data_IF_119047474496
#
_entry.id   IF_119047474496
#
_cell.length_a   1.000
_cell.length_b   1.000
_cell.length_c   1.000
_cell.angle_alpha   90.00
_cell.angle_beta   90.00
_cell.angle_gamma   90.00
#
_symmetry.space_group_name_H-M   'P 1'
#
loop_
_entity.id
_entity.type
_entity.pdbx_description
1 polymer ?
#
# COMPACT_ATOMS: atom_id res chain seq x y z
N UNK A 1 6.22 -15.12 -5.21
CA UNK A 1 7.07 -14.21 -6.47
C UNK A 1 8.18 -13.31 -5.14
N UNK A 2 9.12 -13.79 -4.92
CA UNK A 2 9.93 -13.26 -3.89
C UNK A 2 11.27 -12.44 -4.55
N UNK A 3 11.20 -11.14 -4.51
CA UNK A 3 12.24 -10.49 -5.65
C UNK A 3 12.92 -9.08 -4.91
N UNK A 4 13.18 -9.42 -3.85
CA UNK A 4 13.26 -8.20 -2.71
C UNK A 4 15.09 -8.19 -3.00
N UNK A 5 15.46 -6.95 -3.11
CA UNK A 5 16.60 -6.33 -2.77
C UNK A 5 17.38 -7.03 -4.50
N UNK A 6 16.36 -7.18 -5.70
CA UNK A 6 17.36 -7.44 -7.03
C UNK A 6 17.33 -6.64 -8.17
N UNK A 7 17.26 -5.04 -7.21
CA UNK A 7 18.03 -4.43 -8.28
C UNK A 7 16.46 -3.93 -9.44
N UNK A 8 15.86 -5.00 -9.47
CA UNK A 8 14.21 -4.55 -10.45
C UNK A 8 13.62 -3.34 -10.75
N UNK A 9 13.68 -2.91 -11.75
CA UNK A 9 12.76 -2.05 -12.00
C UNK A 9 11.28 -1.68 -12.58
N UNK A 10 10.84 -2.57 -13.08
CA UNK A 10 9.41 -3.01 -13.13
C UNK A 10 9.31 -4.88 -13.01
N UNK A 11 8.10 -5.04 -12.90
CA UNK A 11 7.62 -6.31 -13.27
C UNK A 11 7.73 -6.82 -14.61
N UNK A 12 8.11 -7.97 -15.05
CA UNK A 12 7.59 -8.43 -16.25
C UNK A 12 6.38 -7.80 -17.08
N UNK A 13 6.04 -7.28 -18.30
CA UNK A 13 4.98 -6.78 -18.91
C UNK A 13 4.07 -7.92 -18.86
N UNK A 14 2.85 -8.05 -18.84
CA UNK A 14 1.75 -9.55 -19.07
C UNK A 14 1.97 -9.80 -17.64
N UNK A 15 2.76 -10.32 -16.45
CA UNK A 15 2.55 -10.66 -15.79
C UNK A 15 0.99 -10.31 -14.60
N UNK A 16 0.08 -11.44 -15.05
CA UNK A 16 -1.37 -10.83 -14.95
C UNK A 16 -1.56 -11.20 -13.48
N UNK A 17 -1.07 -12.29 -13.20
CA UNK A 17 -1.40 -12.42 -11.66
C UNK A 17 -0.27 -13.30 -10.76
N UNK A 18 0.03 -13.18 -9.26
CA UNK A 18 0.58 -14.09 -8.41
C UNK A 18 -0.18 -14.47 -7.41
N UNK A 19 -0.12 -15.87 -7.82
CA UNK A 19 -1.48 -15.95 -6.60
C UNK A 19 -0.95 -16.55 -5.18
N UNK A 20 0.19 -16.02 -4.97
CA UNK A 20 0.50 -16.47 -3.43
C UNK A 20 1.12 -14.78 -3.06
N UNK A 21 2.09 -14.84 -1.83
CA UNK A 21 2.66 -13.78 -1.51
C UNK A 21 3.64 -12.96 -3.02
N UNK A 22 3.50 -11.24 -3.14
CA UNK A 22 4.45 -11.11 -3.89
C UNK A 22 5.50 -10.08 -3.04
N UNK A 23 6.63 -10.15 -3.37
CA UNK A 23 8.00 -9.41 -2.12
C UNK A 23 8.86 -8.63 -3.57
N UNK A 24 8.59 -7.56 -3.32
CA UNK A 24 9.36 -6.30 -3.79
C UNK A 24 9.87 -5.23 -3.47
N UNK A 25 10.11 -5.54 -2.36
CA UNK A 25 11.09 -5.13 -1.31
C UNK A 25 12.72 -4.56 -1.47
N UNK A 26 13.06 -3.38 -1.13
CA UNK A 26 14.10 -2.90 -0.92
C UNK A 26 15.13 -3.10 -2.60
N UNK A 27 14.01 -2.69 -3.38
CA UNK A 27 14.10 -2.35 -4.94
C UNK A 27 14.06 -0.64 -4.94
N UNK A 28 15.14 0.69 -4.67
CA UNK A 28 15.12 1.88 -4.97
C UNK A 28 14.78 2.20 -6.17
N UNK A 29 15.51 1.38 -7.19
CA UNK A 29 14.66 1.93 -8.59
C UNK A 29 13.46 1.51 -9.14
N UNK A 30 13.23 0.39 -8.41
CA UNK A 30 11.87 0.17 -8.67
C UNK A 30 10.37 0.99 -9.05
N UNK A 31 9.56 0.78 -9.81
CA UNK A 31 8.27 1.28 -10.33
C UNK A 31 7.20 0.60 -10.75
N UNK A 32 6.93 0.61 -10.53
CA UNK A 32 5.04 0.53 -10.48
C UNK A 32 4.53 0.22 -11.64
N UNK A 33 4.24 -0.48 -12.45
CA UNK A 33 3.02 -0.68 -13.82
C UNK A 33 2.62 -1.15 -13.93
N UNK A 34 1.44 -1.34 -13.53
CA UNK A 34 -0.28 -1.73 -13.48
C UNK A 34 0.28 -3.05 -13.70
N UNK A 35 1.18 -4.30 -13.34
CA UNK A 35 1.42 -5.31 -13.39
C UNK A 35 1.80 -5.75 -12.03
N UNK A 36 1.77 -6.76 -11.13
CA UNK A 36 0.66 -7.68 -12.26
C UNK A 36 -0.59 -6.91 -11.49
N UNK A 37 -1.64 -7.69 -12.19
CA UNK A 37 -3.67 -7.26 -12.42
C UNK A 37 -3.77 -8.19 -10.49
N UNK A 38 -3.81 -9.26 -10.42
CA UNK A 38 -4.01 -10.11 -8.99
C UNK A 38 -2.46 -10.48 -7.97
N UNK A 39 -2.60 -9.90 -7.06
CA UNK A 39 -1.71 -10.71 -6.55
C UNK A 39 -2.79 -11.36 -5.22
N UNK A 40 -2.36 -12.61 -5.16
CA UNK A 40 -3.58 -13.81 -4.63
C UNK A 40 -2.93 -13.46 -3.04
N UNK A 41 -2.14 -13.01 -2.33
CA UNK A 41 -1.28 -12.69 -0.62
C UNK A 41 -0.92 -11.49 -0.91
N UNK A 42 -0.34 -11.60 0.32
CA UNK A 42 0.80 -10.18 0.87
C UNK A 42 0.99 -10.12 -0.51
N UNK A 43 1.28 -8.64 -0.34
CA UNK A 43 2.23 -7.87 -1.08
C UNK A 43 2.75 -6.31 -0.69
N UNK A 44 4.15 -7.06 -0.48
CA UNK A 44 5.29 -6.21 -0.05
C UNK A 44 5.85 -5.11 -0.62
N UNK A 45 6.07 -3.94 -1.07
CA UNK A 45 6.51 -2.56 -1.69
C UNK A 45 7.48 -2.16 -0.81
N UNK A 46 7.90 -2.56 0.41
CA UNK A 46 8.51 -1.65 1.45
C UNK A 46 10.23 -1.42 1.04
N UNK A 47 10.48 -0.49 1.40
CA UNK A 47 12.00 0.11 1.26
C UNK A 47 12.10 0.19 -0.19
N UNK A 48 11.18 0.73 -0.93
CA UNK A 48 11.72 1.66 -2.30
C UNK A 48 11.70 2.86 -2.70
N UNK A 49 11.93 3.81 -3.40
CA UNK A 49 11.64 4.90 -3.82
C UNK A 49 10.16 5.32 -4.58
N UNK A 50 9.28 4.79 -4.28
CA UNK A 50 7.88 4.74 -5.37
C UNK A 50 7.34 5.99 -5.39
N UNK A 51 7.22 7.46 -4.40
CA UNK A 51 6.22 7.83 -4.32
C UNK A 51 5.08 8.64 -4.52
N UNK A 52 4.59 7.00 -5.01
CA UNK A 52 2.99 7.18 -5.06
C UNK A 52 2.55 5.50 -5.43
N UNK A 53 1.78 5.02 -5.02
CA UNK A 53 1.26 3.73 -5.31
C UNK A 53 0.16 3.69 -6.71
N UNK A 54 0.55 4.33 -8.02
CA UNK A 54 0.08 4.41 -8.90
C UNK A 54 0.54 3.94 -10.02
N UNK A 55 -0.16 2.41 -10.51
CA UNK A 55 -0.03 1.19 -11.10
C UNK A 55 0.47 0.14 -10.06
N UNK A 56 -0.32 0.04 -8.97
CA UNK A 56 -0.78 -1.44 -8.33
C UNK A 56 -1.72 -2.36 -9.01
N UNK A 57 -2.02 -3.61 -8.45
CA UNK A 57 -2.50 -4.11 -9.11
C UNK A 57 -3.75 -4.59 -8.33
N UNK A 58 -4.91 -4.45 -9.42
CA UNK A 58 -6.25 -4.03 -9.37
C UNK A 58 -6.60 -4.41 -7.64
N UNK A 59 -6.19 -5.95 -7.82
CA UNK A 59 -6.39 -6.83 -6.41
C UNK A 59 -5.50 -7.00 -5.84
N UNK A 60 -5.47 -7.13 -4.21
CA UNK A 60 -4.67 -7.85 -3.75
C UNK A 60 -5.63 -8.57 -2.39
N UNK A 61 -5.17 -9.95 -2.15
CA UNK A 61 -5.68 -10.84 -1.82
C UNK A 61 -5.48 -11.14 -0.47
N UNK A 62 -4.11 -10.17 0.87
CA UNK A 62 -4.33 -10.43 1.85
C UNK A 62 -3.30 -8.84 1.80
N UNK A 63 -2.69 -9.01 3.47
CA UNK A 63 -1.90 -7.24 3.42
C UNK A 63 -1.18 -6.71 2.00
N UNK A 64 -1.19 -5.47 2.19
CA UNK A 64 0.07 -4.52 1.81
C UNK A 64 0.72 -3.83 2.31
N UNK A 65 1.84 -3.55 2.26
CA UNK A 65 2.98 -2.62 2.65
C UNK A 65 3.92 -1.93 1.78
N UNK A 66 4.05 -0.60 2.41
CA UNK A 66 4.57 0.58 1.89
C UNK A 66 5.81 1.28 2.80
N UNK A 67 5.89 0.25 3.75
CA UNK A 67 7.10 0.49 4.38
C UNK A 67 8.34 1.51 4.14
N UNK A 68 8.40 2.64 4.91
CA UNK A 68 9.35 3.41 4.01
C UNK A 68 9.38 3.32 3.16
N UNK A 69 8.70 4.15 1.96
CA UNK A 69 8.94 3.76 0.84
C UNK A 69 8.28 5.78 -0.11
N UNK A 70 8.75 6.46 0.76
CA UNK A 70 8.88 8.14 0.73
C UNK A 70 7.09 8.36 -0.14
N UNK A 71 6.48 7.67 -0.12
CA UNK A 71 4.86 8.09 -0.45
C UNK A 71 4.65 9.30 -0.04
N UNK A 72 4.17 10.50 -0.71
CA UNK A 72 3.20 11.42 -0.97
C UNK A 72 2.37 11.72 -0.97
N UNK A 73 1.40 10.81 -1.29
CA UNK A 73 0.19 10.69 -1.79
C UNK A 73 -0.46 9.42 -1.83
N UNK A 74 -1.70 8.88 -1.48
CA UNK A 74 -1.83 7.76 -1.96
C UNK A 74 -2.97 7.37 -2.90
N UNK A 75 -3.28 8.09 -4.33
CA UNK A 75 -3.78 8.07 -5.33
C UNK A 75 -3.31 6.66 -5.80
N UNK A 76 -4.20 5.53 -6.32
CA UNK A 76 -3.79 4.71 -7.06
C UNK A 76 -3.63 3.66 -6.37
N UNK A 77 -4.16 3.71 -4.91
CA UNK A 77 -4.30 2.45 -4.19
C UNK A 77 -5.42 1.76 -4.82
N UNK A 78 -5.54 0.58 -4.49
CA UNK A 78 -6.70 -0.45 -4.66
C UNK A 78 -8.29 -0.38 -3.85
N UNK A 79 -9.32 0.24 -4.67
CA UNK A 79 -10.51 0.40 -3.79
C UNK A 79 -10.80 0.12 -2.48
N UNK A 80 -10.36 -1.15 -2.37
CA UNK A 80 -10.72 -2.72 -1.55
C UNK A 80 -8.63 -3.14 -1.06
N UNK A 81 -8.90 -2.64 0.51
CA UNK A 81 -7.72 -4.20 0.75
C UNK A 81 -8.30 -5.29 1.78
N UNK A 82 -8.13 -6.61 1.57
CA UNK A 82 -8.79 -7.16 1.76
C UNK A 82 -7.28 -7.59 3.42
N UNK A 83 -6.89 -7.45 3.68
CA UNK A 83 -5.79 -7.96 4.69
C UNK A 83 -5.53 -6.06 6.01
N UNK A 84 -4.36 -5.92 6.15
CA UNK A 84 -3.83 -4.48 6.67
C UNK A 84 -3.36 -3.53 5.94
N UNK A 85 -3.27 -2.63 6.03
CA UNK A 85 -2.64 -1.62 4.98
C UNK A 85 -1.75 -0.61 6.00
N UNK A 86 -0.16 -1.05 5.87
CA UNK A 86 1.01 -0.42 6.33
C UNK A 86 1.59 0.66 5.60
N UNK A 87 1.26 1.74 5.78
CA UNK A 87 2.55 3.03 5.57
C UNK A 87 3.08 3.70 6.57
N UNK A 88 3.76 3.23 7.37
CA UNK A 88 4.86 3.69 8.30
C UNK A 88 5.85 4.13 7.27
N UNK A 89 6.09 5.46 8.03
CA UNK A 89 7.14 5.98 7.71
C UNK A 89 7.93 6.32 6.01
N UNK A 90 6.27 6.89 5.72
CA UNK A 90 6.69 7.51 4.55
C UNK A 90 6.36 9.02 4.56
N UNK A 91 6.16 10.04 3.79
CA UNK A 91 5.85 11.80 3.78
C UNK A 91 4.76 12.16 3.38
N UNK A 92 3.41 11.14 4.05
CA UNK A 92 2.26 11.68 3.82
C UNK A 92 2.08 12.86 4.88
N UNK A 93 0.95 13.95 4.22
CA UNK A 93 1.00 15.01 5.04
C UNK A 93 -0.56 14.98 5.32
N UNK A 94 -1.26 14.01 4.53
CA UNK A 94 -2.73 13.75 4.84
C UNK A 94 -2.86 12.27 4.18
N UNK A 95 -4.32 12.14 4.42
CA UNK A 95 -4.64 10.51 3.68
C UNK A 95 -5.66 10.29 2.82
N UNK A 96 -5.95 11.86 1.54
CA UNK A 96 -6.45 11.58 0.46
C UNK A 96 -6.12 10.59 -0.42
N UNK A 97 -7.17 10.09 -1.06
CA UNK A 97 -6.82 9.14 -1.88
C UNK A 97 -6.76 7.77 -0.85
N UNK A 98 -6.70 7.10 0.26
CA UNK A 98 -6.65 6.25 0.66
C UNK A 98 -8.20 5.12 0.32
N UNK A 99 -7.54 3.98 0.70
CA UNK A 99 -8.57 2.71 -0.05
C UNK A 99 -9.60 2.94 0.56
N UNK A 100 -11.27 2.62 0.09
CA UNK A 100 -12.52 3.09 0.64
C UNK A 100 -12.90 2.32 2.22
N UNK A 101 -12.06 0.87 1.68
CA UNK A 101 -12.26 -0.25 2.80
C UNK A 101 -11.38 -0.90 2.74
N UNK A 102 -10.68 -1.00 4.30
CA UNK A 102 -9.50 -1.87 4.59
C UNK A 102 -10.39 -2.97 5.79
N UNK A 103 -10.46 -4.14 5.26
CA UNK A 103 -11.15 -5.49 6.14
C UNK A 103 -9.66 -5.82 7.22
N UNK A 104 -8.91 -4.90 7.66
CA UNK A 104 -7.83 -5.37 8.63
C UNK A 104 -6.93 -3.46 9.14
N UNK A 105 -6.01 -3.81 9.84
CA UNK A 105 -5.52 -2.70 10.43
C UNK A 105 -4.54 -1.48 8.95
N UNK A 106 -4.98 -0.39 9.60
CA UNK A 106 -4.37 0.40 9.26
C UNK A 106 -3.35 1.18 9.83
N UNK A 107 -2.01 1.23 8.97
CA UNK A 107 -0.75 1.71 9.79
C UNK A 107 -0.23 2.65 9.02
N UNK A 108 -0.32 3.93 9.87
CA UNK A 108 0.34 5.55 9.17
C UNK A 108 1.51 6.35 10.08
N UNK A 109 1.93 5.30 11.25
CA UNK A 109 2.85 6.14 12.12
C UNK A 109 3.65 6.48 11.04
N UNK A 110 4.83 7.50 11.96
CA UNK A 110 6.17 8.14 10.87
C UNK A 110 5.81 9.41 9.81
N UNK A 111 4.66 9.55 9.79
CA UNK A 111 4.18 10.15 9.15
C UNK A 111 3.97 11.69 9.13
N UNK A 112 4.66 12.77 8.48
CA UNK A 112 3.97 14.25 8.89
C UNK A 112 2.06 14.62 8.89
N UNK A 113 1.80 14.04 9.33
CA UNK A 113 0.02 14.07 9.05
C UNK A 113 -0.19 15.29 9.93
N UNK A 114 -1.28 15.82 9.61
CA UNK A 114 -1.66 16.94 10.31
C UNK A 114 -2.95 16.45 11.40
N UNK A 115 -3.59 15.52 9.65
CA UNK A 115 -4.92 14.95 10.83
C UNK A 115 -5.36 13.53 10.28
N UNK A 116 -6.42 13.33 10.41
CA UNK A 116 -7.06 11.83 10.22
C UNK A 116 -8.22 12.30 9.28
N UNK A 117 -8.77 13.47 9.19
CA UNK A 117 -10.03 13.88 8.77
C UNK A 117 -10.41 12.79 7.51
N UNK A 118 -9.54 12.53 6.62
CA UNK A 118 -9.51 11.93 5.05
C UNK A 118 -10.23 10.40 4.92
N UNK A 119 -9.94 10.08 6.77
CA UNK A 119 -10.42 8.65 6.80
C UNK A 119 -11.85 9.06 7.06
N UNK A 120 -12.63 10.17 7.10
CA UNK A 120 -14.26 9.96 7.12
C UNK A 120 -14.98 9.10 5.90
N UNK A 121 -15.53 8.14 6.55
CA UNK A 121 -16.40 7.57 5.34
C UNK A 121 -15.48 6.00 5.15
N UNK A 122 -14.10 5.94 5.46
CA UNK A 122 -13.43 4.61 5.00
C UNK A 122 -13.80 3.30 6.13
N UNK A 123 -13.63 2.63 5.86
CA UNK A 123 -14.59 1.63 6.55
C UNK A 123 -13.10 0.22 7.32
N UNK A 124 -12.88 0.82 8.32
CA UNK A 124 -11.50 -0.05 8.48
C UNK A 124 -11.76 -1.45 9.12
N UNK A 125 -11.90 -2.29 8.84
CA UNK A 125 -11.58 -3.53 10.58
C UNK A 125 -10.72 -3.06 11.29
N UNK A 126 -11.24 -3.27 12.65
CA UNK A 126 -10.11 -3.77 13.27
C UNK A 126 -8.71 -2.03 13.28
N UNK A 127 -8.91 -0.76 13.33
CA UNK A 127 -7.94 0.06 13.35
C UNK A 127 -8.01 0.71 15.02
N UNK A 128 -7.44 0.34 15.50
CA UNK A 128 -6.75 1.31 17.07
C UNK A 128 -7.01 2.96 16.81
N UNK A 129 -6.80 3.72 15.53
CA UNK A 129 -6.69 4.60 14.95
C UNK A 129 -8.02 5.32 14.71
N UNK A 130 -9.38 4.57 14.64
CA UNK A 130 -10.45 4.76 14.42
C UNK A 130 -11.74 5.14 15.85
N UNK A 131 -10.71 4.71 16.75
CA UNK A 131 -11.37 5.13 18.07
C UNK A 131 -11.60 6.54 18.22
N UNK A 132 -10.72 7.42 17.75
CA UNK A 132 -10.53 8.90 17.71
C UNK A 132 -11.24 9.78 17.03
N UNK A 133 -12.39 8.91 16.17
CA UNK A 133 -12.66 9.38 14.98
C UNK A 133 -13.95 9.45 14.90
N UNK A 134 -14.63 8.92 15.55
CA UNK A 134 -16.06 8.87 16.11
C UNK A 134 -16.50 9.52 17.74
N UNK A 135 -16.18 10.67 17.80
CA UNK A 135 -15.80 11.37 19.28
C UNK A 135 -16.05 13.11 18.10
#
# INVERSE_FOLDING_TARGET
MILEAKEIKQLPIGLMEVKGKLDISKNSSFKLNGYPKRVGGYFDCSYNDLSSPQGMPEEVGGDISFEYSNLNFLVGLPKKVNGELNLIGNQLVNLKGISKKIDGSLFVSDNPLGSLNDLVGTKIDNSPQQKFLQE
#
